data_IF_376280545141
#
_entry.id   IF_376280545141
#
_cell.length_a   1.000
_cell.length_b   1.000
_cell.length_c   1.000
_cell.angle_alpha   90.00
_cell.angle_beta   90.00
_cell.angle_gamma   90.00
#
_symmetry.space_group_name_H-M   'P 1'
#
loop_
_entity.id
_entity.type
_entity.pdbx_description
1 polymer ?
2 water ?
#
# COMPACT_ATOMS: atom_id res chain seq x y z
N UNK A 3 24.30 16.68 7.41
CA UNK A 3 23.04 16.21 8.07
C UNK A 3 21.98 15.95 7.01
N UNK A 4 21.45 14.73 6.98
CA UNK A 4 20.44 14.37 5.98
C UNK A 4 19.04 14.62 6.52
N UNK A 5 18.16 15.21 5.70
CA UNK A 5 16.79 15.47 6.14
C UNK A 5 16.06 14.17 6.49
N UNK A 6 15.05 14.26 7.38
CA UNK A 6 14.26 13.12 7.84
C UNK A 6 13.27 12.52 6.83
N UNK A 7 12.97 11.25 7.02
CA UNK A 7 12.03 10.51 6.20
C UNK A 7 11.57 9.29 6.99
N UNK A 8 10.31 8.90 6.79
CA UNK A 8 9.76 7.75 7.49
C UNK A 8 9.20 6.75 6.48
N UNK A 9 9.50 5.47 6.67
CA UNK A 9 8.97 4.39 5.83
C UNK A 9 7.99 3.66 6.73
N UNK A 10 6.76 3.45 6.26
CA UNK A 10 5.76 2.73 7.06
C UNK A 10 5.27 1.60 6.16
N UNK A 11 5.86 0.42 6.33
CA UNK A 11 5.50 -0.73 5.50
C UNK A 11 4.81 -1.84 6.28
N UNK A 12 4.32 -2.82 5.54
CA UNK A 12 3.65 -3.94 6.17
C UNK A 12 2.83 -4.69 5.15
N UNK A 13 2.35 -5.89 5.50
CA UNK A 13 1.55 -6.68 4.57
C UNK A 13 0.17 -6.07 4.34
N UNK A 14 -0.49 -6.53 3.29
CA UNK A 14 -1.82 -6.05 2.96
C UNK A 14 -2.78 -6.33 4.12
N UNK A 15 -3.60 -5.32 4.44
CA UNK A 15 -4.61 -5.39 5.50
C UNK A 15 -4.05 -5.21 6.91
N UNK A 16 -2.78 -4.86 7.04
CA UNK A 16 -2.16 -4.67 8.35
C UNK A 16 -2.63 -3.41 9.09
N UNK A 17 -3.26 -2.49 8.38
CA UNK A 17 -3.72 -1.26 9.03
C UNK A 17 -2.70 -0.14 9.01
N UNK A 18 -1.93 -0.06 7.92
CA UNK A 18 -0.89 0.96 7.77
C UNK A 18 -1.43 2.39 7.71
N UNK A 19 -2.53 2.59 7.00
CA UNK A 19 -3.12 3.92 6.84
C UNK A 19 -3.56 4.56 8.16
N UNK A 20 -3.99 3.72 9.10
CA UNK A 20 -4.44 4.22 10.41
C UNK A 20 -3.27 4.85 11.17
N UNK A 21 -2.11 4.19 11.14
CA UNK A 21 -0.94 4.72 11.83
C UNK A 21 -0.39 5.93 11.10
N UNK A 22 -0.51 5.91 9.77
CA UNK A 22 -0.02 7.02 8.95
C UNK A 22 -0.79 8.30 9.31
N UNK A 23 -2.10 8.17 9.52
CA UNK A 23 -2.93 9.31 9.87
C UNK A 23 -2.54 9.85 11.24
N UNK A 24 -2.30 8.96 12.19
CA UNK A 24 -1.91 9.35 13.54
C UNK A 24 -0.61 10.14 13.48
N UNK A 25 0.34 9.64 12.67
CA UNK A 25 1.62 10.31 12.52
C UNK A 25 1.45 11.69 11.85
N UNK A 26 0.60 11.74 10.84
CA UNK A 26 0.35 12.99 10.12
C UNK A 26 -0.27 14.05 11.02
N UNK A 27 -1.03 13.61 12.02
CA UNK A 27 -1.67 14.55 12.95
C UNK A 27 -0.71 14.96 14.06
N UNK A 28 0.39 14.22 14.21
CA UNK A 28 1.36 14.53 15.25
C UNK A 28 2.57 15.31 14.74
N UNK A 29 2.94 15.08 13.48
CA UNK A 29 4.08 15.75 12.88
C UNK A 29 3.72 16.25 11.49
N UNK A 30 4.44 17.28 10.99
CA UNK A 30 4.14 17.81 9.66
C UNK A 30 4.66 16.81 8.64
N UNK A 31 3.76 15.97 8.13
CA UNK A 31 4.15 14.95 7.17
C UNK A 31 3.58 15.15 5.78
N UNK A 32 4.16 14.42 4.83
CA UNK A 32 3.74 14.43 3.45
C UNK A 32 3.58 12.96 3.11
N UNK A 33 2.34 12.50 3.04
CA UNK A 33 2.05 11.10 2.75
C UNK A 33 2.34 10.75 1.30
N UNK A 34 3.14 9.70 1.12
CA UNK A 34 3.51 9.22 -0.20
C UNK A 34 3.21 7.73 -0.26
N UNK A 35 2.35 7.34 -1.20
CA UNK A 35 1.97 5.94 -1.33
C UNK A 35 3.02 5.13 -2.08
N UNK A 36 3.32 3.95 -1.55
CA UNK A 36 4.29 3.03 -2.14
C UNK A 36 3.47 1.77 -2.43
N UNK A 37 2.69 1.81 -3.51
CA UNK A 37 1.82 0.70 -3.88
C UNK A 37 1.62 0.65 -5.39
N UNK A 38 1.99 -0.48 -6.00
CA UNK A 38 1.87 -0.65 -7.45
C UNK A 38 0.44 -0.73 -7.96
N UNK A 39 -0.52 -0.86 -7.05
CA UNK A 39 -1.93 -0.94 -7.42
C UNK A 39 -2.71 0.36 -7.22
N UNK A 40 -2.42 1.07 -6.13
CA UNK A 40 -3.11 2.33 -5.82
C UNK A 40 -2.85 3.45 -6.83
N UNK A 41 -1.84 3.29 -7.68
CA UNK A 41 -1.54 4.31 -8.67
C UNK A 41 -2.64 4.41 -9.72
N UNK A 42 -3.43 3.34 -9.87
CA UNK A 42 -4.48 3.28 -10.89
C UNK A 42 -5.84 3.87 -10.59
N UNK A 43 -6.26 4.81 -11.44
CA UNK A 43 -7.57 5.42 -11.30
C UNK A 43 -8.58 4.35 -11.70
N UNK A 44 -9.76 4.38 -11.09
CA UNK A 44 -10.79 3.40 -11.40
C UNK A 44 -10.62 2.07 -10.67
N UNK A 45 -9.56 1.94 -9.87
CA UNK A 45 -9.33 0.70 -9.13
C UNK A 45 -9.23 1.12 -7.67
N UNK A 46 -10.39 1.28 -7.04
CA UNK A 46 -10.45 1.76 -5.66
C UNK A 46 -10.94 0.75 -4.61
N UNK A 47 -12.00 0.02 -4.95
CA UNK A 47 -12.60 -0.95 -4.04
C UNK A 47 -11.74 -2.21 -3.88
N UNK A 48 -11.38 -2.82 -4.99
CA UNK A 48 -10.57 -4.04 -4.94
C UNK A 48 -9.14 -3.85 -4.45
N UNK A 49 -8.68 -2.61 -4.41
CA UNK A 49 -7.33 -2.30 -3.95
C UNK A 49 -7.32 -1.76 -2.52
N UNK A 50 -8.49 -1.68 -1.89
CA UNK A 50 -8.62 -1.15 -0.54
C UNK A 50 -8.05 0.27 -0.46
N UNK A 51 -8.26 1.05 -1.52
CA UNK A 51 -7.77 2.42 -1.57
C UNK A 51 -8.50 3.27 -0.53
N UNK A 52 -7.78 4.18 0.15
CA UNK A 52 -8.44 5.01 1.14
C UNK A 52 -9.61 5.76 0.49
N UNK A 53 -10.66 6.01 1.26
CA UNK A 53 -11.83 6.71 0.71
C UNK A 53 -11.47 8.10 0.22
N UNK A 54 -12.29 8.63 -0.66
CA UNK A 54 -12.09 9.97 -1.21
C UNK A 54 -12.14 11.01 -0.10
N UNK A 55 -12.99 10.78 0.91
CA UNK A 55 -13.10 11.70 2.03
C UNK A 55 -11.82 11.67 2.86
N UNK A 56 -11.25 10.48 3.03
CA UNK A 56 -10.03 10.32 3.79
C UNK A 56 -8.86 10.97 3.05
N UNK A 57 -8.79 10.74 1.74
CA UNK A 57 -7.72 11.32 0.92
C UNK A 57 -7.78 12.85 0.93
N UNK A 58 -8.99 13.38 1.08
CA UNK A 58 -9.17 14.83 1.11
C UNK A 58 -8.49 15.44 2.34
N UNK A 59 -8.61 14.77 3.48
CA UNK A 59 -8.01 15.27 4.71
C UNK A 59 -6.58 14.79 4.92
N UNK A 60 -6.21 13.70 4.24
CA UNK A 60 -4.87 13.14 4.32
C UNK A 60 -4.39 12.82 2.90
N UNK A 61 -3.99 13.85 2.14
CA UNK A 61 -3.51 13.69 0.76
C UNK A 61 -2.33 12.73 0.64
N UNK A 62 -2.41 11.85 -0.34
CA UNK A 62 -1.35 10.87 -0.60
C UNK A 62 -0.77 11.09 -1.98
N UNK A 63 0.55 11.23 -2.07
CA UNK A 63 1.18 11.37 -3.38
C UNK A 63 1.22 9.98 -4.01
N UNK A 64 1.20 9.94 -5.34
CA UNK A 64 1.27 8.70 -6.11
C UNK A 64 0.05 7.78 -6.07
N UNK A 65 -1.11 8.35 -5.85
CA UNK A 65 -2.35 7.59 -5.88
C UNK A 65 -3.17 8.22 -6.99
N UNK A 66 -3.80 7.39 -7.82
CA UNK A 66 -4.63 7.86 -8.94
C UNK A 66 -3.82 8.68 -9.95
N UNK A 67 -2.61 8.23 -10.27
CA UNK A 67 -1.75 8.95 -11.20
C UNK A 67 -1.62 8.28 -12.57
N UNK A 68 -2.25 7.12 -12.74
CA UNK A 68 -2.18 6.39 -14.00
C UNK A 68 -3.51 5.78 -14.37
N UNK A 69 -3.73 5.58 -15.68
CA UNK A 69 -4.95 4.95 -16.16
C UNK A 69 -4.59 3.45 -16.19
N UNK A 70 -5.57 2.56 -16.00
CA UNK A 70 -5.28 1.12 -16.02
C UNK A 70 -4.64 0.59 -17.30
N UNK A 71 -4.68 1.37 -18.38
CA UNK A 71 -4.05 0.92 -19.64
C UNK A 71 -2.57 1.24 -19.66
N UNK A 72 -2.08 1.94 -18.63
CA UNK A 72 -0.68 2.31 -18.55
C UNK A 72 0.13 1.42 -17.63
N UNK A 73 1.44 1.38 -17.85
CA UNK A 73 2.33 0.59 -17.02
C UNK A 73 3.10 1.55 -16.09
N UNK A 74 3.69 1.00 -15.03
CA UNK A 74 4.45 1.81 -14.07
C UNK A 74 5.58 0.97 -13.51
N UNK A 75 6.82 1.34 -13.81
CA UNK A 75 7.98 0.59 -13.34
C UNK A 75 8.51 1.05 -12.00
N UNK A 76 9.33 0.20 -11.37
CA UNK A 76 9.93 0.52 -10.10
C UNK A 76 10.88 1.69 -10.34
N UNK A 77 11.38 1.82 -11.57
CA UNK A 77 12.27 2.90 -11.94
C UNK A 77 11.49 4.21 -11.95
N UNK A 78 10.25 4.16 -12.43
CA UNK A 78 9.41 5.34 -12.48
C UNK A 78 9.00 5.73 -11.07
N UNK A 79 8.69 4.75 -10.23
CA UNK A 79 8.31 5.03 -8.85
C UNK A 79 9.48 5.73 -8.18
N UNK A 80 10.66 5.17 -8.38
CA UNK A 80 11.90 5.71 -7.82
C UNK A 80 12.03 7.20 -8.13
N UNK A 81 11.87 7.55 -9.40
CA UNK A 81 11.98 8.94 -9.81
C UNK A 81 10.87 9.78 -9.20
N UNK A 82 9.64 9.29 -9.29
CA UNK A 82 8.49 10.01 -8.75
C UNK A 82 8.58 10.20 -7.24
N UNK A 83 9.04 9.17 -6.55
CA UNK A 83 9.17 9.24 -5.10
C UNK A 83 10.25 10.24 -4.68
N UNK A 84 11.40 10.21 -5.34
CA UNK A 84 12.48 11.13 -5.00
C UNK A 84 12.04 12.58 -5.20
N UNK A 85 11.28 12.82 -6.25
CA UNK A 85 10.79 14.16 -6.54
C UNK A 85 9.79 14.59 -5.48
N UNK A 86 8.92 13.68 -5.08
CA UNK A 86 7.91 13.97 -4.07
C UNK A 86 8.57 14.23 -2.72
N UNK A 87 9.60 13.45 -2.42
CA UNK A 87 10.33 13.61 -1.15
C UNK A 87 11.06 14.95 -1.11
N UNK A 88 11.66 15.35 -2.23
CA UNK A 88 12.40 16.62 -2.29
C UNK A 88 11.44 17.81 -2.13
N UNK A 89 10.29 17.72 -2.79
CA UNK A 89 9.29 18.78 -2.73
C UNK A 89 8.77 18.93 -1.30
N UNK A 90 8.53 17.80 -0.64
CA UNK A 90 8.04 17.80 0.74
C UNK A 90 9.10 18.36 1.68
N UNK A 91 10.34 17.90 1.49
CA UNK A 91 11.46 18.35 2.31
C UNK A 91 11.68 19.85 2.18
N UNK A 92 11.58 20.36 0.96
CA UNK A 92 11.76 21.79 0.71
C UNK A 92 10.75 22.61 1.50
N UNK A 93 9.61 21.99 1.82
CA UNK A 93 8.57 22.67 2.56
C UNK A 93 8.60 22.33 4.06
N UNK A 94 9.67 21.68 4.49
CA UNK A 94 9.80 21.32 5.90
C UNK A 94 8.91 20.18 6.36
N UNK A 95 8.29 19.49 5.41
CA UNK A 95 7.42 18.37 5.75
C UNK A 95 8.25 17.10 5.74
N UNK A 96 7.90 16.16 6.60
CA UNK A 96 8.63 14.89 6.66
C UNK A 96 7.96 13.88 5.73
N UNK A 97 8.70 13.40 4.72
CA UNK A 97 8.14 12.41 3.79
C UNK A 97 7.79 11.17 4.57
N UNK A 98 6.55 10.70 4.43
CA UNK A 98 6.09 9.50 5.11
C UNK A 98 5.62 8.53 4.02
N UNK A 99 6.48 7.59 3.65
CA UNK A 99 6.18 6.62 2.61
C UNK A 99 5.47 5.40 3.17
N UNK A 100 4.20 5.25 2.82
CA UNK A 100 3.38 4.15 3.32
C UNK A 100 2.89 3.21 2.21
N UNK A 101 3.07 1.92 2.43
CA UNK A 101 2.64 0.96 1.43
C UNK A 101 3.18 -0.44 1.65
N UNK A 102 2.84 -1.33 0.72
CA UNK A 102 3.28 -2.71 0.82
C UNK A 102 4.05 -3.25 -0.36
N UNK A 103 4.36 -2.41 -1.36
CA UNK A 103 5.12 -2.90 -2.51
C UNK A 103 6.60 -2.78 -2.15
N UNK A 104 7.15 -3.86 -1.58
CA UNK A 104 8.53 -3.89 -1.13
C UNK A 104 9.57 -3.64 -2.21
N UNK A 105 9.27 -4.05 -3.43
CA UNK A 105 10.19 -3.86 -4.56
C UNK A 105 10.42 -2.37 -4.76
N UNK A 106 9.39 -1.57 -4.49
CA UNK A 106 9.49 -0.12 -4.61
C UNK A 106 10.42 0.43 -3.53
N UNK A 107 10.21 0.00 -2.29
CA UNK A 107 11.06 0.47 -1.20
C UNK A 107 12.51 0.11 -1.52
N UNK A 108 12.70 -1.08 -2.06
CA UNK A 108 14.03 -1.57 -2.43
C UNK A 108 14.68 -0.64 -3.44
N UNK A 109 13.95 -0.34 -4.51
CA UNK A 109 14.47 0.54 -5.56
C UNK A 109 14.92 1.88 -4.98
N UNK A 110 14.18 2.38 -3.99
CA UNK A 110 14.49 3.65 -3.35
C UNK A 110 15.75 3.55 -2.49
N UNK A 111 15.85 2.48 -1.71
CA UNK A 111 17.01 2.27 -0.83
C UNK A 111 18.26 1.95 -1.63
N UNK A 112 18.08 1.20 -2.70
CA UNK A 112 19.18 0.79 -3.56
C UNK A 112 19.06 1.45 -4.94
N UNK A 113 18.87 0.64 -5.97
CA UNK A 113 18.75 1.18 -7.32
C UNK A 113 17.51 0.71 -8.06
N UNK A 199 20.06 7.07 -1.10
CA UNK A 199 18.99 7.86 -0.51
C UNK A 199 19.54 8.92 0.44
N UNK A 200 19.49 10.19 0.02
CA UNK A 200 19.99 11.31 0.82
C UNK A 200 19.03 11.73 1.94
N UNK A 201 18.64 10.75 2.77
CA UNK A 201 17.73 11.00 3.88
C UNK A 201 18.07 10.13 5.07
N UNK A 202 17.76 10.62 6.26
CA UNK A 202 17.96 9.84 7.47
C UNK A 202 16.59 9.17 7.57
N UNK A 203 16.54 7.85 7.40
CA UNK A 203 15.26 7.18 7.41
C UNK A 203 14.93 6.29 8.60
N UNK A 204 13.72 6.46 9.13
CA UNK A 204 13.21 5.65 10.23
C UNK A 204 12.29 4.67 9.52
N UNK A 205 12.57 3.37 9.62
CA UNK A 205 11.75 2.38 8.96
C UNK A 205 10.87 1.60 9.93
N UNK A 206 9.56 1.74 9.76
CA UNK A 206 8.59 1.07 10.61
C UNK A 206 7.82 0.02 9.82
N UNK A 207 7.42 -1.05 10.51
CA UNK A 207 6.65 -2.11 9.89
C UNK A 207 5.53 -2.47 10.86
N UNK A 208 4.34 -2.72 10.33
CA UNK A 208 3.20 -3.04 11.17
C UNK A 208 2.49 -4.30 10.66
N UNK A 209 2.13 -5.17 11.60
CA UNK A 209 1.43 -6.42 11.28
C UNK A 209 0.98 -7.06 12.58
N UNK A 210 -0.06 -7.93 12.52
CA UNK A 210 -0.55 -8.59 13.73
C UNK A 210 0.50 -9.60 14.19
N UNK A 211 0.60 -9.81 15.50
CA UNK A 211 1.55 -10.76 16.06
C UNK A 211 1.34 -12.13 15.41
N UNK A 212 0.08 -12.55 15.34
CA UNK A 212 -0.26 -13.84 14.74
C UNK A 212 -0.78 -13.65 13.32
N UNK A 213 -0.15 -14.33 12.36
CA UNK A 213 -0.55 -14.22 10.97
C UNK A 213 -1.98 -14.73 10.74
N UNK A 214 -2.47 -15.55 11.66
CA UNK A 214 -3.82 -16.09 11.55
C UNK A 214 -4.84 -14.95 11.61
N UNK A 215 -4.53 -13.93 12.40
CA UNK A 215 -5.39 -12.77 12.55
C UNK A 215 -5.45 -12.01 11.22
N UNK A 216 -4.31 -11.92 10.54
CA UNK A 216 -4.26 -11.21 9.27
C UNK A 216 -5.09 -11.96 8.21
N UNK A 217 -4.94 -13.28 8.18
CA UNK A 217 -5.67 -14.11 7.23
C UNK A 217 -7.18 -14.02 7.38
N UNK A 218 -7.64 -13.96 8.62
CA UNK A 218 -9.07 -13.85 8.88
C UNK A 218 -9.59 -12.52 8.33
N UNK A 219 -8.85 -11.44 8.57
CA UNK A 219 -9.24 -10.12 8.08
C UNK A 219 -9.21 -10.06 6.55
N UNK A 220 -8.22 -10.70 5.95
CA UNK A 220 -8.12 -10.70 4.49
C UNK A 220 -9.34 -11.34 3.83
N UNK A 221 -9.80 -12.45 4.39
CA UNK A 221 -10.97 -13.14 3.84
C UNK A 221 -12.23 -12.29 3.98
N UNK A 222 -12.44 -11.76 5.18
CA UNK A 222 -13.60 -10.93 5.46
C UNK A 222 -13.58 -9.66 4.62
N UNK A 223 -12.41 -9.03 4.51
CA UNK A 223 -12.28 -7.81 3.74
C UNK A 223 -12.60 -8.04 2.26
N UNK A 224 -12.13 -9.17 1.73
CA UNK A 224 -12.38 -9.49 0.33
C UNK A 224 -13.88 -9.67 0.10
N UNK A 225 -14.52 -10.42 0.99
CA UNK A 225 -15.96 -10.66 0.85
C UNK A 225 -16.74 -9.35 0.90
N UNK A 226 -16.29 -8.41 1.73
CA UNK A 226 -16.92 -7.11 1.86
C UNK A 226 -16.71 -6.28 0.59
N UNK A 227 -15.55 -6.42 -0.04
CA UNK A 227 -15.27 -5.69 -1.29
C UNK A 227 -16.33 -6.07 -2.32
N UNK A 228 -16.64 -7.36 -2.39
CA UNK A 228 -17.64 -7.84 -3.33
C UNK A 228 -19.01 -7.22 -3.03
N UNK A 229 -19.29 -6.99 -1.75
CA UNK A 229 -20.54 -6.38 -1.36
C UNK A 229 -20.58 -4.89 -1.65
N UNK A 230 -19.43 -4.25 -1.65
CA UNK A 230 -19.36 -2.81 -1.88
C UNK A 230 -19.19 -2.37 -3.33
N UNK A 231 -19.23 -3.30 -4.29
CA UNK A 231 -19.11 -2.91 -5.68
C UNK A 231 -17.88 -3.34 -6.47
N UNK A 232 -17.07 -4.23 -5.91
CA UNK A 232 -15.86 -4.70 -6.59
C UNK A 232 -16.20 -5.25 -7.99
N UNK A 233 -17.26 -6.04 -8.11
CA UNK A 233 -17.63 -6.59 -9.40
C UNK A 233 -17.98 -5.54 -10.45
N UNK A 234 -18.79 -4.56 -10.07
CA UNK A 234 -19.16 -3.48 -10.99
C UNK A 234 -17.91 -2.68 -11.37
N UNK A 235 -16.98 -2.56 -10.43
CA UNK A 235 -15.74 -1.83 -10.68
C UNK A 235 -14.96 -2.53 -11.79
N UNK A 236 -14.80 -3.83 -11.66
CA UNK A 236 -14.07 -4.60 -12.67
C UNK A 236 -14.86 -4.66 -13.97
N UNK A 237 -16.19 -4.63 -13.86
CA UNK A 237 -17.05 -4.67 -15.03
C UNK A 237 -16.73 -3.50 -15.97
N UNK A 238 -16.44 -2.33 -15.41
CA UNK A 238 -16.10 -1.15 -16.21
C UNK A 238 -14.76 -1.36 -16.92
N UNK A 239 -13.83 -2.04 -16.25
CA UNK A 239 -12.52 -2.31 -16.87
C UNK A 239 -12.65 -3.37 -17.94
N UNK A 240 -13.42 -4.41 -17.63
CA UNK A 240 -13.67 -5.55 -18.52
C UNK A 240 -14.29 -5.09 -19.84
N UNK A 241 -15.08 -4.02 -19.77
CA UNK A 241 -15.77 -3.49 -20.95
C UNK A 241 -14.87 -2.69 -21.90
N UNK A 242 -13.68 -2.32 -21.44
CA UNK A 242 -12.76 -1.52 -22.26
C UNK A 242 -11.97 -2.38 -23.25
N UNK A 243 -12.01 -2.00 -24.53
CA UNK A 243 -11.30 -2.77 -25.55
C UNK A 243 -9.80 -2.53 -25.45
N UNK A 244 -9.40 -1.45 -24.79
CA UNK A 244 -7.99 -1.16 -24.64
C UNK A 244 -7.38 -1.78 -23.39
N UNK A 245 -8.14 -2.66 -22.74
CA UNK A 245 -7.63 -3.36 -21.56
C UNK A 245 -7.85 -4.86 -21.77
N UNK A 246 -6.97 -5.67 -21.20
CA UNK A 246 -7.12 -7.12 -21.27
C UNK A 246 -6.58 -7.71 -19.97
N UNK A 247 -6.97 -8.95 -19.68
CA UNK A 247 -6.58 -9.62 -18.45
C UNK A 247 -5.09 -9.73 -18.20
N UNK A 248 -4.29 -9.59 -19.25
CA UNK A 248 -2.85 -9.71 -19.08
C UNK A 248 -2.07 -8.45 -18.72
N UNK A 249 -2.75 -7.31 -18.63
CA UNK A 249 -2.08 -6.06 -18.30
C UNK A 249 -1.57 -5.98 -16.86
N UNK A 250 -0.51 -5.19 -16.62
CA UNK A 250 0.07 -5.03 -15.29
C UNK A 250 -0.96 -4.62 -14.24
N UNK A 251 -1.84 -3.70 -14.60
CA UNK A 251 -2.87 -3.22 -13.70
C UNK A 251 -3.80 -4.34 -13.19
N UNK A 252 -4.23 -5.21 -14.10
CA UNK A 252 -5.13 -6.30 -13.72
C UNK A 252 -4.41 -7.33 -12.86
N UNK A 253 -3.11 -7.10 -12.64
CA UNK A 253 -2.30 -7.98 -11.81
C UNK A 253 -2.58 -7.66 -10.34
N UNK A 254 -3.22 -6.52 -10.06
CA UNK A 254 -3.55 -6.15 -8.68
C UNK A 254 -4.32 -7.35 -8.12
N UNK A 255 -3.93 -7.82 -6.93
CA UNK A 255 -4.57 -9.00 -6.37
C UNK A 255 -6.10 -8.98 -6.32
N UNK A 256 -6.68 -10.08 -6.79
CA UNK A 256 -8.13 -10.20 -6.80
C UNK A 256 -8.78 -9.83 -8.12
N UNK A 257 -8.21 -8.85 -8.82
CA UNK A 257 -8.80 -8.41 -10.09
C UNK A 257 -8.94 -9.46 -11.17
N UNK A 258 -7.91 -10.29 -11.36
CA UNK A 258 -7.97 -11.32 -12.38
C UNK A 258 -9.07 -12.35 -12.10
N UNK A 259 -9.30 -12.65 -10.82
CA UNK A 259 -10.34 -13.61 -10.45
C UNK A 259 -11.72 -13.05 -10.80
N UNK A 260 -11.93 -11.77 -10.50
CA UNK A 260 -13.21 -11.12 -10.82
C UNK A 260 -13.35 -11.05 -12.34
N UNK A 261 -12.24 -10.77 -13.03
CA UNK A 261 -12.24 -10.68 -14.48
C UNK A 261 -12.63 -12.03 -15.08
N UNK A 262 -12.05 -13.12 -14.55
CA UNK A 262 -12.37 -14.47 -15.04
C UNK A 262 -13.82 -14.82 -14.76
N UNK A 263 -14.35 -14.30 -13.66
CA UNK A 263 -15.75 -14.54 -13.31
C UNK A 263 -16.62 -13.88 -14.37
N UNK A 264 -16.25 -12.65 -14.75
CA UNK A 264 -16.96 -11.90 -15.78
C UNK A 264 -16.88 -12.57 -17.15
N UNK A 265 -15.84 -13.39 -17.35
CA UNK A 265 -15.69 -14.11 -18.61
C UNK A 265 -16.44 -15.43 -18.58
N UNK A 266 -17.10 -15.71 -17.46
CA UNK A 266 -17.86 -16.94 -17.32
C UNK A 266 -17.03 -18.18 -17.08
N UNK A 267 -15.79 -17.99 -16.65
CA UNK A 267 -14.91 -19.14 -16.43
C UNK A 267 -14.92 -19.66 -15.00
N UNK A 268 -15.41 -18.85 -14.07
CA UNK A 268 -15.45 -19.20 -12.66
C UNK A 268 -16.82 -18.99 -12.04
N UNK A 269 -17.12 -19.78 -11.02
CA UNK A 269 -18.37 -19.62 -10.29
C UNK A 269 -18.08 -18.50 -9.28
N UNK A 270 -19.13 -17.95 -8.70
CA UNK A 270 -18.98 -16.88 -7.72
C UNK A 270 -18.14 -17.36 -6.54
N UNK A 271 -18.37 -18.61 -6.13
CA UNK A 271 -17.65 -19.20 -5.01
C UNK A 271 -16.15 -19.39 -5.30
N UNK A 272 -15.84 -19.85 -6.50
CA UNK A 272 -14.44 -20.05 -6.90
C UNK A 272 -13.72 -18.72 -7.01
N UNK A 273 -14.40 -17.73 -7.57
CA UNK A 273 -13.80 -16.42 -7.69
C UNK A 273 -13.47 -15.89 -6.30
N UNK A 274 -14.39 -16.06 -5.37
CA UNK A 274 -14.19 -15.60 -4.00
C UNK A 274 -13.01 -16.31 -3.32
N UNK A 275 -13.00 -17.64 -3.37
CA UNK A 275 -11.93 -18.42 -2.75
C UNK A 275 -10.55 -18.09 -3.31
N UNK A 276 -10.46 -18.03 -4.63
CA UNK A 276 -9.19 -17.75 -5.29
C UNK A 276 -8.70 -16.32 -5.14
N UNK A 277 -9.63 -15.38 -4.98
CA UNK A 277 -9.20 -14.00 -4.78
C UNK A 277 -8.62 -13.89 -3.37
N UNK A 278 -9.24 -14.62 -2.43
CA UNK A 278 -8.75 -14.64 -1.05
C UNK A 278 -7.38 -15.33 -1.02
N UNK A 279 -7.27 -16.46 -1.72
CA UNK A 279 -5.98 -17.17 -1.78
C UNK A 279 -4.89 -16.25 -2.33
N UNK A 280 -5.22 -15.58 -3.43
CA UNK A 280 -4.27 -14.67 -4.08
C UNK A 280 -3.80 -13.59 -3.11
N UNK A 281 -4.71 -13.08 -2.29
CA UNK A 281 -4.36 -12.03 -1.33
C UNK A 281 -3.51 -12.57 -0.18
N UNK A 282 -3.79 -13.80 0.27
CA UNK A 282 -2.98 -14.40 1.34
C UNK A 282 -1.57 -14.63 0.80
N UNK A 283 -1.50 -14.99 -0.48
CA UNK A 283 -0.22 -15.25 -1.17
C UNK A 283 0.62 -13.98 -1.21
N UNK A 284 -0.05 -12.86 -1.47
CA UNK A 284 0.64 -11.58 -1.50
C UNK A 284 1.23 -11.28 -0.11
N UNK A 285 0.41 -11.47 0.92
CA UNK A 285 0.88 -11.21 2.30
C UNK A 285 2.07 -12.11 2.64
N UNK A 286 2.02 -13.35 2.16
CA UNK A 286 3.11 -14.29 2.42
C UNK A 286 4.38 -13.75 1.77
N UNK A 287 4.27 -13.28 0.53
CA UNK A 287 5.42 -12.73 -0.19
C UNK A 287 5.94 -11.47 0.51
N UNK A 288 5.03 -10.65 1.00
CA UNK A 288 5.39 -9.42 1.69
C UNK A 288 6.15 -9.73 2.97
N UNK A 289 5.69 -10.75 3.70
CA UNK A 289 6.37 -11.15 4.92
C UNK A 289 7.78 -11.64 4.61
N UNK A 290 7.93 -12.32 3.48
CA UNK A 290 9.25 -12.83 3.07
C UNK A 290 10.24 -11.68 2.86
N UNK A 291 9.78 -10.60 2.22
CA UNK A 291 10.64 -9.44 2.00
C UNK A 291 11.02 -8.80 3.33
N UNK A 292 10.03 -8.64 4.20
CA UNK A 292 10.22 -8.03 5.50
C UNK A 292 11.09 -8.80 6.48
N UNK A 293 11.00 -10.13 6.44
CA UNK A 293 11.78 -10.96 7.36
C UNK A 293 13.29 -10.76 7.20
N UNK A 294 13.72 -10.40 5.99
CA UNK A 294 15.13 -10.18 5.72
C UNK A 294 15.48 -8.70 5.59
N UNK A 295 14.54 -7.85 6.01
CA UNK A 295 14.73 -6.41 5.95
C UNK A 295 15.41 -5.90 7.22
N UNK A 296 16.56 -5.26 7.06
CA UNK A 296 17.30 -4.75 8.20
C UNK A 296 16.85 -3.34 8.60
N UNK A 297 17.06 -3.02 9.87
CA UNK A 297 16.72 -1.71 10.42
C UNK A 297 15.21 -1.46 10.42
N UNK A 298 14.45 -2.48 10.76
CA UNK A 298 13.00 -2.38 10.82
C UNK A 298 12.53 -2.36 12.26
N UNK A 299 11.62 -1.45 12.58
CA UNK A 299 11.06 -1.37 13.92
C UNK A 299 9.61 -1.80 13.80
N UNK A 300 9.30 -2.97 14.35
CA UNK A 300 7.94 -3.52 14.28
C UNK A 300 6.91 -2.94 15.22
N UNK A 301 5.68 -2.85 14.70
CA UNK A 301 4.51 -2.33 15.42
C UNK A 301 3.46 -3.44 15.34
N UNK A 302 2.64 -3.56 16.39
CA UNK A 302 1.59 -4.56 16.41
C UNK A 302 0.27 -3.94 15.97
N UNK A 303 -0.31 -4.51 14.90
CA UNK A 303 -1.57 -4.01 14.36
C UNK A 303 -2.69 -3.90 15.39
N UNK A 304 -2.65 -4.75 16.41
CA UNK A 304 -3.70 -4.75 17.42
C UNK A 304 -3.43 -3.85 18.63
N UNK A 305 -2.32 -3.12 18.61
CA UNK A 305 -1.96 -2.26 19.73
C UNK A 305 -2.58 -0.86 19.59
N UNK A 306 -2.90 -0.25 20.72
CA UNK A 306 -3.50 1.07 20.70
C UNK A 306 -2.51 2.19 20.97
N UNK A 307 -1.25 1.85 21.19
CA UNK A 307 -0.24 2.87 21.49
C UNK A 307 0.93 2.90 20.50
N UNK A 308 0.63 2.72 19.21
CA UNK A 308 1.69 2.72 18.22
C UNK A 308 2.24 4.12 17.93
N UNK A 309 1.42 5.14 18.09
CA UNK A 309 1.87 6.50 17.84
C UNK A 309 3.05 6.87 18.74
N UNK A 310 2.89 6.73 20.07
CA UNK A 310 4.02 7.08 20.95
C UNK A 310 5.25 6.22 20.71
N UNK A 311 5.05 4.95 20.34
CA UNK A 311 6.18 4.07 20.09
C UNK A 311 6.92 4.50 18.83
N UNK A 312 6.18 4.94 17.81
CA UNK A 312 6.78 5.37 16.56
C UNK A 312 7.59 6.66 16.79
N UNK A 313 7.03 7.59 17.55
CA UNK A 313 7.72 8.84 17.83
C UNK A 313 9.03 8.63 18.56
N UNK A 314 9.03 7.68 19.51
CA UNK A 314 10.25 7.38 20.27
C UNK A 314 11.31 6.77 19.36
N UNK A 315 10.88 6.01 18.37
CA UNK A 315 11.83 5.37 17.46
C UNK A 315 12.59 6.41 16.64
N UNK A 316 11.91 7.50 16.28
CA UNK A 316 12.55 8.57 15.50
C UNK A 316 13.80 9.05 16.24
N UNK A 317 13.67 9.20 17.55
CA UNK A 317 14.79 9.66 18.36
C UNK A 317 15.86 8.57 18.39
N UNK A 318 15.42 7.32 18.33
CA UNK A 318 16.36 6.20 18.33
C UNK A 318 17.23 6.26 17.07
N UNK A 319 16.60 6.62 15.95
CA UNK A 319 17.31 6.71 14.67
C UNK A 319 18.02 8.05 14.53
N UNK A 320 18.03 8.82 15.61
CA UNK A 320 18.68 10.12 15.64
C UNK A 320 18.00 11.17 14.77
N UNK A 321 16.69 11.27 14.90
CA UNK A 321 15.90 12.27 14.19
C UNK A 321 15.19 13.14 15.23
N UNK A 322 15.56 14.41 15.26
CA UNK A 322 14.97 15.34 16.21
C UNK A 322 13.75 16.01 15.57
N UNK A 323 12.59 15.78 16.17
CA UNK A 323 11.32 16.32 15.70
C UNK A 323 11.02 15.84 14.28
#
# INVERSE_FOLDING_TARGET
>A
MSSLPPAIFLMGPTAAGKTDLAMALADALPCELISVDSALIYRGMDIGTAKPSRELLARYPHRLIDIRDPAESYSAAEFRADALAAMAKATARGRIPLLVGGTMLYYKALLEGLADMPGADPEVRAAIEAEAQAEGWEALHRQLAEVDPESAARIHPNDPQRLMRALEVYRLGGVSMSDLRRRQSAEKADFDASGRNQLPYTVAQLAIAPEQRQVLHARIAQRFRQMLEQGFIAEVEALHARSDLHAGLPSIRAVGYRQVWDYLDGKLSYAEMTERGIIATRQLAKRQFTWLRSWSHLHWMDSLAGDNLPRALRYLKTVSILA
#
